data_IF_067948770776
#
_entry.id   IF_067948770776
#
_cell.length_a   1.000
_cell.length_b   1.000
_cell.length_c   1.000
_cell.angle_alpha   90.00
_cell.angle_beta   90.00
_cell.angle_gamma   90.00
#
_symmetry.space_group_name_H-M   'P 1'
#
loop_
_entity.id
_entity.type
_entity.pdbx_description
1 polymer ?
#
# COMPACT_ATOMS: atom_id res chain seq x y z
N UNK A 1 -16.35 -6.56 -3.58
CA UNK A 1 -14.93 -6.88 -3.20
C UNK A 1 -14.49 -5.65 -2.53
N UNK A 2 -13.99 -5.98 -1.07
CA UNK A 2 -13.03 -4.26 -0.85
C UNK A 2 -11.66 -4.79 -1.21
N UNK A 3 -10.65 -3.90 -1.40
CA UNK A 3 -9.30 -4.10 -1.27
C UNK A 3 -8.40 -3.32 -0.57
N UNK A 4 -7.39 -3.25 -0.01
CA UNK A 4 -6.46 -2.27 0.42
C UNK A 4 -5.72 -2.15 -0.70
N UNK A 5 -4.47 -0.55 -1.02
CA UNK A 5 -3.54 -0.64 -1.60
C UNK A 5 -2.56 0.11 -0.94
N UNK A 6 -1.37 -0.80 -0.48
CA UNK A 6 -0.75 -0.74 -0.28
C UNK A 6 0.76 -0.16 -0.93
N UNK A 7 1.22 0.63 -0.35
CA UNK A 7 2.36 1.33 -1.56
C UNK A 7 1.83 1.94 -2.79
N UNK A 8 0.69 2.98 -2.49
CA UNK A 8 -0.20 3.05 -3.33
C UNK A 8 0.31 3.91 -4.44
N UNK A 9 1.44 4.67 -3.99
CA UNK A 9 2.14 5.69 -5.07
C UNK A 9 1.37 6.42 -5.35
N UNK A 10 0.86 7.14 -6.47
CA UNK A 10 0.30 7.71 -7.01
C UNK A 10 -1.17 6.99 -7.83
N UNK A 11 -1.44 6.14 -7.01
CA UNK A 11 -2.63 5.25 -7.19
C UNK A 11 -3.46 4.46 -8.29
N UNK A 12 -2.74 4.04 -9.23
CA UNK A 12 -2.27 3.71 -10.52
C UNK A 12 -2.79 2.04 -10.09
N UNK A 13 -2.28 1.65 -8.95
CA UNK A 13 -3.67 -0.19 -8.84
C UNK A 13 -4.69 0.50 -8.18
N UNK A 14 -5.04 1.23 -7.48
CA UNK A 14 -6.18 1.98 -7.41
C UNK A 14 -7.58 1.90 -8.43
N UNK A 15 -6.76 2.83 -9.16
CA UNK A 15 -8.06 2.82 -10.76
C UNK A 15 -7.76 1.55 -11.25
N UNK A 16 -7.33 0.92 -11.52
CA UNK A 16 -7.15 -0.12 -12.28
C UNK A 16 -8.21 -1.59 -11.40
N UNK A 17 -8.41 -1.54 -10.21
CA UNK A 17 -9.41 -2.08 -9.12
C UNK A 17 -10.42 -1.30 -9.49
N UNK A 18 -10.64 -0.29 -9.07
CA UNK A 18 -12.01 0.65 -8.91
C UNK A 18 -12.82 0.26 -10.54
N UNK A 19 -11.69 0.33 -11.64
CA UNK A 19 -12.29 0.41 -12.99
C UNK A 19 -12.98 -0.89 -13.30
N UNK A 20 -12.71 -2.11 -12.07
CA UNK A 20 -13.12 -3.49 -12.42
C UNK A 20 -14.59 -3.85 -11.06
N UNK A 21 -15.09 -2.63 -10.96
CA UNK A 21 -16.11 -2.60 -9.37
C UNK A 21 -15.92 -3.27 -8.38
N UNK A 22 -14.15 -3.32 -7.85
CA UNK A 22 -13.97 -3.42 -6.66
C UNK A 22 -13.81 -1.72 -5.57
N UNK A 23 -13.73 -2.15 -4.38
CA UNK A 23 -14.30 -0.65 -3.58
C UNK A 23 -12.70 -0.65 -2.29
N UNK A 24 -11.99 0.56 -2.73
CA UNK A 24 -10.62 0.75 -2.42
C UNK A 24 -11.35 1.03 -0.74
N UNK A 25 -10.37 0.79 0.50
CA UNK A 25 -11.31 0.76 1.81
C UNK A 25 -10.05 1.50 2.63
N UNK A 26 -8.56 1.43 1.64
CA UNK A 26 -6.98 1.48 2.85
C UNK A 26 -6.43 1.91 1.55
N UNK A 27 -5.23 3.07 1.29
CA UNK A 27 -4.38 3.08 0.69
C UNK A 27 -3.41 3.37 1.71
N UNK A 28 -1.97 3.00 1.38
CA UNK A 28 -0.78 3.67 2.16
C UNK A 28 0.23 4.16 1.14
N UNK A 29 1.40 4.89 1.61
CA UNK A 29 3.00 4.85 0.93
C UNK A 29 3.22 5.97 2.25
N UNK A 30 4.26 5.81 1.89
CA UNK A 30 5.21 7.10 3.00
C UNK A 30 5.65 8.18 2.38
N UNK A 31 6.01 8.24 0.44
CA UNK A 31 6.30 9.55 0.05
C UNK A 31 5.21 10.43 -0.08
N UNK A 32 6.06 12.07 0.32
CA UNK A 32 4.46 12.85 0.38
C UNK A 32 4.49 13.42 -0.98
N UNK A 33 4.93 13.09 -2.13
CA UNK A 33 4.55 13.76 -3.38
C UNK A 33 3.71 12.72 -3.74
N UNK A 34 3.77 11.64 -3.43
CA UNK A 34 2.99 10.75 -3.60
C UNK A 34 1.26 10.97 -3.42
N UNK A 35 1.51 11.09 -1.60
CA UNK A 35 0.06 11.25 -0.60
C UNK A 35 0.07 13.07 -1.48
N UNK A 36 0.60 13.41 -1.68
CA UNK A 36 -0.32 15.11 -2.67
C UNK A 36 -0.70 14.30 -3.59
N UNK A 37 -0.19 14.11 -4.83
CA UNK A 37 -0.91 13.56 -6.18
C UNK A 37 -2.09 12.93 -5.73
N UNK A 38 -2.19 11.56 -5.11
CA UNK A 38 -3.22 10.90 -4.55
C UNK A 38 -4.07 11.40 -3.88
N UNK A 39 -4.18 12.05 -3.16
CA UNK A 39 -5.14 12.96 -2.24
C UNK A 39 -5.63 14.37 -3.59
N UNK A 40 -4.70 14.95 -4.11
CA UNK A 40 -5.45 15.61 -5.71
C UNK A 40 -6.57 14.96 -6.04
N UNK A 41 -6.58 13.78 -6.45
CA UNK A 41 -6.85 13.31 -7.68
C UNK A 41 -8.27 12.03 -7.01
N UNK A 42 -8.16 11.62 -5.77
CA UNK A 42 -9.05 10.82 -4.90
C UNK A 42 -9.71 11.36 -3.82
N UNK A 43 -9.17 12.70 -2.94
CA UNK A 43 -10.13 13.48 -2.09
C UNK A 43 -11.35 13.77 -2.63
N UNK A 44 -12.13 13.52 -2.26
CA UNK A 44 -13.78 14.24 -2.33
C UNK A 44 -13.45 14.89 -1.52
N UNK A 45 -14.22 16.47 -1.37
CA UNK A 45 -14.35 17.53 -0.12
C UNK A 45 -15.05 17.18 0.87
N UNK A 46 -15.55 15.59 0.88
CA UNK A 46 -16.21 15.85 1.82
C UNK A 46 -16.41 14.67 2.55
N UNK A 47 -15.28 13.55 2.24
CA UNK A 47 -15.10 12.11 2.29
C UNK A 47 -13.58 12.01 2.20
N UNK A 48 -12.88 12.34 3.78
CA UNK A 48 -11.80 11.89 4.26
C UNK A 48 -11.54 10.84 4.28
N UNK A 49 -12.18 9.25 4.20
CA UNK A 49 -12.03 8.28 4.18
C UNK A 49 -11.37 7.69 2.83
N UNK A 50 -11.52 8.68 1.61
CA UNK A 50 -10.86 8.28 0.18
C UNK A 50 -9.48 8.92 0.20
N UNK A 51 -9.06 9.71 1.40
CA UNK A 51 -7.37 10.01 1.65
C UNK A 51 -6.78 8.93 1.59
N UNK A 52 -5.27 8.96 1.08
CA UNK A 52 -4.26 7.92 1.33
C UNK A 52 -3.40 8.15 2.88
N UNK A 53 -3.22 7.33 3.91
CA UNK A 53 -3.02 7.46 4.87
C UNK A 53 -1.48 7.20 4.90
N UNK A 54 -0.58 8.46 5.27
CA UNK A 54 0.51 8.56 5.22
C UNK A 54 1.49 8.67 6.16
N UNK A 55 2.14 7.25 5.41
CA UNK A 55 3.32 6.98 6.81
C UNK A 55 3.88 5.45 6.26
N UNK A 56 5.15 5.34 7.29
CA UNK A 56 5.83 3.96 6.75
C UNK A 56 4.66 2.72 7.48
N UNK A 57 4.57 1.96 6.54
CA UNK A 57 3.43 1.26 6.89
C UNK A 57 3.61 -0.29 8.04
N UNK A 58 5.55 -0.46 8.17
CA UNK A 58 5.61 -1.42 9.21
C UNK A 58 5.81 -0.82 10.46
N UNK A 59 4.93 0.84 10.92
CA UNK A 59 4.79 1.12 11.52
C UNK A 59 3.04 1.19 12.19
N UNK A 60 2.28 0.83 10.91
CA UNK A 60 0.39 1.02 10.95
C UNK A 60 0.37 -0.09 11.35
N UNK A 61 -0.38 -0.46 12.86
CA UNK A 61 -1.20 -1.23 12.96
C UNK A 61 -2.46 -1.90 12.45
N UNK A 62 -2.67 -3.23 12.18
CA UNK A 62 -3.34 -3.71 11.56
C UNK A 62 -4.85 -3.39 12.40
N UNK A 63 -4.95 -3.18 13.64
CA UNK A 63 -6.48 -3.02 13.41
C UNK A 63 -6.53 -1.26 13.25
N UNK A 64 -6.00 -0.69 12.36
CA UNK A 64 -6.39 0.98 11.48
C UNK A 64 -6.39 0.43 10.62
N UNK A 65 -6.36 -0.49 9.53
CA UNK A 65 -6.50 -1.28 8.46
C UNK A 65 -8.20 -2.00 8.38
N UNK A 66 -9.18 -1.28 7.74
CA UNK A 66 -10.18 -2.20 7.49
C UNK A 66 -10.27 -3.41 6.65
N UNK A 67 -11.24 -4.44 7.23
CA UNK A 67 -11.49 -5.75 6.22
C UNK A 67 -11.44 -5.63 4.96
N UNK A 68 -10.53 -6.53 4.17
CA UNK A 68 -10.84 -6.21 2.64
C UNK A 68 -10.34 -7.86 2.44
N UNK A 69 -11.08 -7.97 1.34
CA UNK A 69 -10.94 -9.35 0.62
C UNK A 69 -9.67 -9.42 -0.33
N UNK A 70 -8.93 -8.22 -0.88
CA UNK A 70 -7.64 -8.10 -1.58
C UNK A 70 -7.01 -7.59 -0.68
N UNK A 71 -5.50 -7.30 -0.61
CA UNK A 71 -4.97 -6.58 -0.84
C UNK A 71 -3.66 -6.71 -2.08
N UNK A 72 -3.39 -5.66 -2.17
CA UNK A 72 -2.35 -5.21 -3.10
C UNK A 72 -1.49 -4.54 -2.76
N UNK A 73 -0.39 -4.62 -3.22
CA UNK A 73 1.48 -4.02 -2.71
C UNK A 73 2.35 -3.73 -4.19
N UNK A 74 1.97 -2.42 -4.40
CA UNK A 74 2.86 -2.03 -5.06
C UNK A 74 4.76 -1.95 -4.65
N UNK A 75 5.44 -2.55 -3.81
CA UNK A 75 6.24 -2.14 -3.27
C UNK A 75 7.73 -2.45 -3.97
N UNK A 76 8.79 -1.24 -3.28
CA UNK A 76 10.04 -0.96 -3.98
C UNK A 76 10.71 -2.24 -5.57
N UNK A 77 10.60 -2.19 -6.54
CA UNK A 77 11.13 -3.33 -7.38
C UNK A 77 12.71 -2.88 -7.30
N UNK A 78 13.57 -1.66 -7.07
CA UNK A 78 14.59 -1.59 -6.91
C UNK A 78 15.90 -2.58 -6.29
N UNK A 79 15.65 -3.00 -5.00
CA UNK A 79 16.07 -4.35 -4.74
C UNK A 79 16.53 -5.22 -5.50
N UNK A 80 15.62 -5.86 -6.39
CA UNK A 80 15.39 -6.96 -7.38
C UNK A 80 15.47 -7.05 -8.87
N UNK A 81 15.03 -5.71 -8.87
CA UNK A 81 15.23 -5.26 -10.72
C UNK A 81 16.71 -6.04 -11.30
N UNK A 82 16.55 -5.86 -12.52
CA UNK A 82 18.55 -5.97 -13.34
C UNK A 82 18.89 -4.83 -13.69
N UNK A 83 17.71 -3.38 -13.75
CA UNK A 83 18.28 -2.04 -13.69
C UNK A 83 19.02 -1.62 -12.11
N UNK A 84 18.20 -2.23 -11.07
CA UNK A 84 19.17 -1.73 -10.11
C UNK A 84 20.49 -2.99 -9.25
N UNK A 85 21.12 -3.05 -8.07
CA UNK A 85 21.74 -3.41 -7.91
C UNK A 85 21.45 -4.87 -7.26
N UNK A 86 20.30 -5.40 -7.64
CA UNK A 86 19.84 -7.14 -6.98
C UNK A 86 20.41 -7.19 -5.52
N UNK A 87 20.06 -6.70 -4.52
CA UNK A 87 20.35 -6.90 -3.62
C UNK A 87 19.55 -7.35 -2.54
N UNK A 88 18.36 -7.65 -3.11
CA UNK A 88 17.58 -8.22 -2.55
C UNK A 88 16.95 -7.82 -1.33
N UNK A 89 16.65 -8.85 -0.33
CA UNK A 89 16.79 -8.67 1.19
C UNK A 89 17.89 -8.04 1.65
N UNK A 90 18.88 -8.09 1.35
CA UNK A 90 20.03 -7.70 1.91
C UNK A 90 20.16 -5.78 1.16
N UNK A 91 19.41 -5.37 0.85
CA UNK A 91 19.11 -4.15 0.42
C UNK A 91 19.97 -3.29 1.27
N UNK A 92 20.84 -2.16 1.36
CA UNK A 92 21.40 -1.74 2.87
C UNK A 92 20.34 -0.72 2.90
N UNK A 93 19.59 0.18 2.11
CA UNK A 93 18.55 0.39 2.41
C UNK A 93 17.00 0.18 3.24
N UNK A 94 17.14 -1.58 3.00
CA UNK A 94 16.27 -1.82 3.84
C UNK A 94 14.66 -2.17 3.39
N UNK A 95 14.79 -1.38 1.71
CA UNK A 95 13.45 -1.35 0.45
C UNK A 95 13.00 -2.63 0.24
N UNK A 96 14.04 -4.01 0.49
CA UNK A 96 13.40 -5.33 -0.40
C UNK A 96 12.83 -5.88 0.96
N UNK A 97 12.70 -5.57 2.39
CA UNK A 97 12.35 -5.85 3.81
C UNK A 97 10.54 -5.56 3.92
N UNK A 98 10.17 -4.42 2.93
CA UNK A 98 9.06 -4.33 3.46
C UNK A 98 8.07 -5.19 2.76
N UNK A 99 8.40 -6.28 2.12
CA UNK A 99 7.69 -7.50 1.62
C UNK A 99 7.53 -8.21 2.96
N UNK A 100 8.28 -7.91 4.38
CA UNK A 100 7.90 -8.49 5.12
C UNK A 100 6.89 -7.95 6.02
N UNK A 101 6.38 -6.93 5.62
CA UNK A 101 5.30 -6.32 6.24
C UNK A 101 4.29 -6.47 5.95
N UNK A 102 4.13 -6.62 4.54
CA UNK A 102 2.94 -7.55 3.58
C UNK A 102 2.48 -9.03 4.39
N UNK A 103 3.36 -9.41 4.43
CA UNK A 103 3.39 -10.72 5.24
C UNK A 103 2.87 -10.91 6.75
N UNK A 104 3.55 -9.80 7.18
CA UNK A 104 3.13 -9.68 8.45
C UNK A 104 1.66 -8.97 8.39
N UNK A 105 1.04 -7.99 7.84
CA UNK A 105 -0.45 -7.90 7.90
C UNK A 105 -1.12 -8.82 7.19
N UNK A 106 -1.06 -9.61 6.35
CA UNK A 106 -1.67 -11.19 5.83
C UNK A 106 -1.67 -12.04 7.18
N UNK A 107 -0.72 -12.21 7.92
CA UNK A 107 -0.92 -13.44 8.68
C UNK A 107 -1.54 -12.92 10.01
N UNK A 108 -1.74 -11.58 10.41
CA UNK A 108 -2.55 -10.66 11.57
C UNK A 108 -4.12 -11.12 10.66
N UNK A 109 -4.35 -10.50 10.24
CA UNK A 109 -5.71 -10.99 9.14
C UNK A 109 -6.05 -12.53 9.24
N UNK A 110 -5.29 -13.13 9.22
CA UNK A 110 -5.74 -14.63 8.90
C UNK A 110 -5.73 -15.23 10.11
N UNK A 111 -5.06 -14.38 11.06
CA UNK A 111 -5.46 -15.24 12.50
C UNK A 111 -6.53 -14.47 12.94
N UNK A 112 -7.65 -14.18 12.25
CA UNK A 112 -8.75 -13.76 13.40
C UNK A 112 -9.71 -13.74 12.85
N UNK A 113 -9.49 -14.68 11.65
CA UNK A 113 -10.54 -15.96 11.12
C UNK A 113 -10.81 -17.25 12.06
#
# INVERSE_FOLDING_TARGET
MKFIDLFAGIGGIKIAFENTGFQCVFSNDFDNNCKITFDFNFSELFEFNKQMVFGDISKISTDKIPNFDVLTGGFPCQPFSIAGYRQGFNDKKGRGNVFFDIIRILKEFLSLI
#
